data_IF_750221563570
#
_entry.id   IF_750221563570
#
_cell.length_a   1.000
_cell.length_b   1.000
_cell.length_c   1.000
_cell.angle_alpha   90.00
_cell.angle_beta   90.00
_cell.angle_gamma   90.00
#
_symmetry.space_group_name_H-M   'P 1'
#
loop_
_entity.id
_entity.type
_entity.pdbx_description
1 polymer ?
#
# COMPACT_ATOMS: atom_id res chain seq x y z
N UNK A 1 1.00 7.47 3.97
CA UNK A 1 -0.72 7.23 4.89
C UNK A 1 -1.18 8.76 4.37
N UNK A 2 -2.28 8.97 4.29
CA UNK A 2 -2.81 10.10 4.41
C UNK A 2 -3.89 10.20 5.56
N UNK A 3 -3.90 11.39 6.21
CA UNK A 3 -4.83 11.58 7.50
C UNK A 3 -5.58 13.05 7.29
N UNK A 4 -6.90 13.27 8.13
CA UNK A 4 -7.16 14.44 8.61
C UNK A 4 -6.31 14.88 9.38
N UNK A 5 -6.65 16.00 10.11
CA UNK A 5 -6.42 16.47 11.44
C UNK A 5 -7.78 16.91 11.98
N UNK A 6 -7.53 16.71 13.27
CA UNK A 6 -9.39 16.62 14.20
C UNK A 6 -9.86 18.00 14.12
N UNK A 7 -10.70 18.18 14.26
CA UNK A 7 -11.61 19.38 14.17
C UNK A 7 -11.11 20.24 15.47
N UNK A 8 -10.76 19.60 16.33
CA UNK A 8 -10.54 20.23 17.39
C UNK A 8 -8.85 21.05 17.48
N UNK A 9 -8.29 20.69 16.03
CA UNK A 9 -7.03 21.09 16.29
C UNK A 9 -6.68 22.77 15.80
N UNK A 10 -5.87 23.48 17.05
CA UNK A 10 -5.73 24.46 17.32
C UNK A 10 -5.90 25.83 15.63
N UNK A 11 -4.76 25.12 14.93
CA UNK A 11 -4.98 25.94 13.77
C UNK A 11 -4.94 25.38 12.60
N UNK A 12 -5.16 23.52 12.27
CA UNK A 12 -5.06 23.09 11.32
C UNK A 12 -6.26 22.12 10.89
N UNK A 13 -7.46 22.29 11.67
CA UNK A 13 -8.62 21.85 11.77
C UNK A 13 -9.09 21.55 10.21
N UNK A 14 -9.33 20.25 10.08
CA UNK A 14 -9.64 20.04 8.57
C UNK A 14 -8.12 20.07 7.14
N UNK A 15 -7.31 20.10 7.92
CA UNK A 15 -6.35 20.10 6.69
C UNK A 15 -5.69 18.83 6.64
N UNK A 16 -5.40 18.27 5.45
CA UNK A 16 -4.84 17.08 5.00
C UNK A 16 -3.28 16.95 5.54
N UNK A 17 -3.23 15.87 6.12
CA UNK A 17 -1.66 15.56 6.69
C UNK A 17 -1.36 13.77 5.67
N UNK A 18 -0.11 14.23 4.98
CA UNK A 18 0.01 13.17 4.34
C UNK A 18 1.85 12.40 4.98
N UNK A 19 1.84 11.36 5.39
CA UNK A 19 3.63 11.12 5.56
C UNK A 19 3.63 9.60 5.03
N UNK A 20 4.63 9.23 4.54
CA UNK A 20 5.31 8.08 4.17
C UNK A 20 5.15 6.95 5.89
N UNK A 21 4.63 6.18 5.70
CA UNK A 21 4.38 4.68 6.72
C UNK A 21 4.57 2.88 6.28
N UNK A 22 5.30 2.79 7.22
CA UNK A 22 5.79 1.43 6.98
C UNK A 22 4.10 0.17 6.89
N UNK A 23 4.19 -0.49 5.45
CA UNK A 23 3.19 -1.57 5.58
C UNK A 23 3.81 -2.42 4.89
N UNK A 24 3.00 -3.75 5.23
CA UNK A 24 3.19 -4.91 4.15
C UNK A 24 1.61 -5.38 3.78
N UNK A 25 2.26 -5.80 2.44
CA UNK A 25 0.64 -6.46 2.02
C UNK A 25 1.10 -8.54 2.46
N UNK A 26 0.33 -8.50 3.90
CA UNK A 26 0.70 -9.44 4.77
C UNK A 26 -0.42 -10.47 4.63
N UNK A 27 -1.95 -9.97 4.04
CA UNK A 27 -3.22 -10.55 3.98
C UNK A 27 -3.40 -11.15 2.77
N UNK A 28 -4.23 -12.29 2.22
CA UNK A 28 -4.79 -12.61 1.23
C UNK A 28 -5.52 -11.62 1.07
N UNK A 29 -6.39 -11.17 1.64
CA UNK A 29 -7.48 -10.17 0.68
C UNK A 29 -7.01 -8.57 0.77
N UNK A 30 -5.73 -8.28 0.08
CA UNK A 30 -5.23 -6.86 0.15
C UNK A 30 -5.40 -5.95 1.37
N UNK A 31 -5.76 -6.45 2.36
CA UNK A 31 -5.23 -5.99 3.54
C UNK A 31 -3.84 -5.40 3.95
N UNK A 32 -3.14 -4.38 4.24
CA UNK A 32 -2.17 -4.39 4.70
C UNK A 32 -2.16 -4.10 6.05
N UNK A 33 -0.97 -4.38 6.87
CA UNK A 33 -0.11 -4.87 8.03
C UNK A 33 0.61 -3.43 8.71
N UNK A 34 0.60 -2.76 9.41
CA UNK A 34 1.35 -1.22 9.76
C UNK A 34 1.50 -1.50 10.93
N UNK A 35 2.81 -1.21 11.01
CA UNK A 35 3.89 -1.14 12.28
C UNK A 35 2.97 0.43 12.94
N UNK A 36 1.73 0.52 13.75
CA UNK A 36 1.08 2.02 14.09
C UNK A 36 1.63 2.59 15.56
N UNK A 37 2.93 3.78 15.40
CA UNK A 37 3.81 4.31 16.38
C UNK A 37 2.12 5.79 16.92
N UNK A 38 2.54 5.63 18.38
CA UNK A 38 1.01 6.77 18.47
C UNK A 38 1.86 8.21 18.83
N UNK A 39 3.49 8.28 18.45
CA UNK A 39 4.27 9.16 18.83
C UNK A 39 4.04 9.28 16.99
N UNK A 40 3.74 9.35 15.81
CA UNK A 40 3.53 9.53 14.78
C UNK A 40 2.93 10.84 14.41
N UNK A 41 2.05 11.69 13.86
CA UNK A 41 1.02 12.30 13.53
C UNK A 41 -0.10 11.89 12.76
N UNK A 42 0.36 11.13 11.74
CA UNK A 42 -0.85 10.05 11.20
C UNK A 42 -0.93 9.47 12.09
N UNK A 43 -0.81 8.17 12.97
CA UNK A 43 -1.47 7.70 13.74
C UNK A 43 -1.82 8.53 15.17
N UNK A 44 -1.43 9.70 15.56
CA UNK A 44 -2.51 10.93 16.32
C UNK A 44 -3.49 10.85 15.50
N UNK A 45 -3.82 11.55 13.92
CA UNK A 45 -4.82 11.64 13.58
C UNK A 45 -5.79 10.77 13.51
N UNK A 46 -5.19 9.16 13.70
CA UNK A 46 -6.10 8.37 13.23
C UNK A 46 -7.11 7.95 14.55
N UNK A 47 -5.51 8.07 16.04
CA UNK A 47 -6.79 7.85 17.12
C UNK A 47 -7.81 9.03 17.43
N UNK A 48 -7.86 10.07 16.72
CA UNK A 48 -9.03 11.13 16.92
C UNK A 48 -9.96 10.91 16.11
N UNK A 49 -10.03 9.88 15.25
CA UNK A 49 -10.65 10.01 13.85
C UNK A 49 -11.81 8.80 14.31
N UNK A 50 -12.71 8.97 14.39
CA UNK A 50 -14.13 7.93 14.81
C UNK A 50 -13.89 6.86 13.28
N UNK A 51 -13.95 7.36 12.78
CA UNK A 51 -13.99 6.74 11.17
C UNK A 51 -12.72 5.74 11.01
N UNK A 52 -11.78 6.72 11.43
CA UNK A 52 -10.24 6.06 11.18
C UNK A 52 -9.80 5.89 10.02
N UNK A 53 -10.51 6.73 8.93
CA UNK A 53 -10.37 6.94 7.34
C UNK A 53 -9.18 6.72 7.55
N UNK A 54 -8.08 6.57 6.05
CA UNK A 54 -6.76 6.59 5.84
C UNK A 54 -6.82 6.78 4.33
N UNK A 55 -5.68 6.96 3.56
CA UNK A 55 -5.46 6.73 2.33
C UNK A 55 -4.00 6.17 2.27
N UNK A 56 -3.48 4.98 0.99
CA UNK A 56 -2.18 4.60 1.71
C UNK A 56 -1.96 4.78 -0.10
N UNK A 57 -1.22 5.64 -0.38
CA UNK A 57 -0.60 5.45 -2.10
C UNK A 57 0.64 4.23 -1.97
N UNK A 58 0.33 3.16 -3.01
CA UNK A 58 1.32 2.39 -3.01
C UNK A 58 1.98 2.45 -4.86
N UNK A 59 2.77 2.58 -5.02
CA UNK A 59 2.96 2.64 -6.17
C UNK A 59 4.82 1.84 -6.21
N UNK A 60 5.02 2.02 -8.25
CA UNK A 60 6.32 1.44 -8.41
C UNK A 60 7.57 2.15 -7.48
N UNK A 61 8.53 1.40 -7.51
CA UNK A 61 9.90 1.98 -6.87
C UNK A 61 10.30 2.90 -7.77
N UNK A 62 10.38 3.08 -8.69
CA UNK A 62 10.44 4.44 -9.83
C UNK A 62 9.66 5.12 -10.33
N UNK A 63 9.88 5.88 -9.18
CA UNK A 63 8.54 7.32 -9.46
C UNK A 63 8.07 7.55 -11.03
N UNK A 64 7.57 7.76 -12.17
CA UNK A 64 7.07 8.00 -12.83
C UNK A 64 6.25 8.30 -13.74
N UNK A 65 6.02 9.33 -14.45
CA UNK A 65 4.27 9.51 -14.95
C UNK A 65 3.96 8.38 -16.03
N UNK A 66 4.99 7.62 -16.43
CA UNK A 66 4.21 6.64 -17.00
C UNK A 66 3.81 5.30 -15.99
N UNK A 67 4.22 5.12 -15.07
CA UNK A 67 4.21 4.38 -14.21
C UNK A 67 2.84 3.86 -13.10
N UNK A 68 2.57 2.56 -12.84
CA UNK A 68 1.60 2.52 -11.98
C UNK A 68 1.39 3.15 -10.69
N UNK A 69 0.57 3.49 -10.28
CA UNK A 69 -0.14 3.95 -8.57
C UNK A 69 -1.66 3.74 -8.57
N UNK A 70 -1.66 3.63 -7.04
CA UNK A 70 -2.87 3.34 -6.33
C UNK A 70 -2.87 4.11 -5.04
N UNK A 71 -4.09 4.56 -5.09
CA UNK A 71 -4.54 5.13 -3.64
C UNK A 71 -5.67 3.92 -3.58
N UNK A 72 -5.04 2.92 -1.95
CA UNK A 72 -6.17 2.80 -1.50
C UNK A 72 -6.92 3.68 -0.23
N UNK A 73 -8.01 3.52 0.33
CA UNK A 73 -8.56 4.38 0.59
C UNK A 73 -9.25 3.07 1.38
N UNK A 74 -9.40 3.81 3.40
CA UNK A 74 -10.01 2.69 4.33
C UNK A 74 -9.60 3.21 5.31
N UNK A 75 -10.01 1.68 6.46
CA UNK A 75 -9.80 2.13 7.44
C UNK A 75 -8.63 1.10 8.45
N UNK A 76 -8.60 2.02 9.28
CA UNK A 76 -7.25 1.40 10.18
C UNK A 76 -7.62 0.88 11.70
N UNK A 77 -7.67 -0.74 11.91
CA UNK A 77 -7.71 -1.34 13.12
C UNK A 77 -6.64 -1.22 13.80
N UNK A 78 -6.46 -0.75 14.69
CA UNK A 78 -5.45 -0.96 16.22
C UNK A 78 -5.88 -1.75 17.19
N UNK A 79 -4.65 -2.76 17.24
CA UNK A 79 -4.61 -3.67 18.33
C UNK A 79 -4.06 -3.19 19.43
N UNK A 80 -4.13 -3.56 20.51
CA UNK A 80 -4.30 -2.90 21.54
C UNK A 80 -4.34 -4.15 22.24
N UNK A 81 -4.63 -4.79 22.46
CA UNK A 81 -4.89 -6.46 23.14
C UNK A 81 -3.18 -7.30 21.86
N UNK A 82 -2.90 -7.81 22.82
CA UNK A 82 -1.72 -8.71 21.73
C UNK A 82 -2.37 -10.14 21.47
N UNK A 83 -3.27 -10.87 22.57
CA UNK A 83 -4.47 -11.90 22.38
C UNK A 83 -5.43 -11.61 21.56
N UNK A 84 -6.15 -10.81 20.92
CA UNK A 84 -6.40 -10.12 19.85
C UNK A 84 -6.53 -10.02 18.46
N UNK A 85 -4.88 -10.57 18.70
CA UNK A 85 -3.90 -10.38 16.99
C UNK A 85 -4.09 -11.81 16.34
N UNK A 86 -4.69 -11.46 15.43
CA UNK A 86 -4.92 -12.48 14.87
C UNK A 86 -3.42 -13.32 13.90
N UNK A 87 -3.08 -14.33 14.02
CA UNK A 87 -1.85 -15.12 13.50
C UNK A 87 -0.86 -14.01 13.67
N UNK A 88 -0.46 -13.32 14.89
CA UNK A 88 0.52 -12.54 15.47
C UNK A 88 1.95 -12.60 14.78
N UNK A 89 2.00 -14.18 15.54
CA UNK A 89 3.73 -14.58 15.02
C UNK A 89 3.98 -14.82 13.35
N UNK A 90 2.87 -15.53 12.75
CA UNK A 90 3.06 -15.04 11.05
C UNK A 90 2.97 -13.79 10.62
N UNK A 91 2.11 -13.10 10.96
CA UNK A 91 2.41 -12.17 10.45
C UNK A 91 3.60 -10.62 10.44
N UNK A 92 3.88 -11.09 11.92
CA UNK A 92 5.10 -10.30 12.23
C UNK A 92 6.53 -10.87 11.69
N UNK A 93 6.69 -12.13 11.00
CA UNK A 93 7.39 -13.01 10.32
C UNK A 93 7.22 -12.38 9.21
N UNK A 94 6.37 -12.50 8.04
CA UNK A 94 5.89 -11.74 7.15
C UNK A 94 6.30 -10.05 6.69
N UNK A 95 6.48 -9.32 8.29
CA UNK A 95 6.29 -7.71 8.21
C UNK A 95 8.13 -7.68 7.98
N UNK A 96 8.60 -8.86 8.82
CA UNK A 96 9.99 -8.36 9.36
C UNK A 96 10.34 -8.87 7.75
N UNK A 97 10.01 -10.00 6.90
CA UNK A 97 10.67 -9.93 6.01
C UNK A 97 10.98 -8.99 4.99
N UNK A 98 9.77 -8.27 4.57
CA UNK A 98 9.49 -7.03 3.93
C UNK A 98 10.21 -6.03 4.53
N UNK A 99 10.74 -5.53 5.77
CA UNK A 99 11.07 -4.54 6.37
C UNK A 99 11.57 -4.60 7.33
N UNK A 100 13.02 -5.12 6.92
CA UNK A 100 14.37 -6.34 8.05
C UNK A 100 14.92 -5.16 8.75
N UNK A 101 14.87 -3.85 8.72
CA UNK A 101 15.34 -3.11 9.96
C UNK A 101 14.07 -2.43 10.91
N UNK A 102 12.71 -2.75 10.70
CA UNK A 102 11.40 -2.65 11.80
C UNK A 102 11.91 -4.06 12.98
N UNK A 103 12.81 -4.78 13.09
CA UNK A 103 13.31 -5.85 13.86
C UNK A 103 13.22 -5.26 15.38
N UNK A 104 13.85 -3.93 15.27
CA UNK A 104 14.11 -3.66 16.66
C UNK A 104 12.52 -2.17 17.21
N UNK A 105 11.62 -2.26 15.91
CA UNK A 105 10.95 -1.13 16.32
C UNK A 105 9.55 -2.19 16.65
N UNK A 106 9.34 -2.98 16.12
CA UNK A 106 8.43 -3.88 16.17
C UNK A 106 7.86 -4.40 17.91
N UNK A 107 6.09 -4.16 18.10
CA UNK A 107 5.93 -4.69 19.56
C UNK A 107 6.85 -5.87 20.31
N UNK A 108 6.67 -5.08 21.60
CA UNK A 108 7.07 -5.85 22.43
C UNK A 108 7.78 -5.80 23.79
N UNK A 109 8.74 -6.02 24.44
CA UNK A 109 9.76 -5.49 25.81
C UNK A 109 10.51 -4.38 25.53
N UNK A 110 11.06 -4.16 24.59
CA UNK A 110 12.46 -3.30 24.36
C UNK A 110 12.38 -2.28 23.23
N UNK A 111 11.22 -2.37 22.11
CA UNK A 111 11.33 -1.22 21.58
C UNK A 111 11.79 -0.20 22.20
N UNK A 112 11.85 1.12 21.35
CA UNK A 112 12.66 2.13 21.75
C UNK A 112 11.39 3.03 21.73
N UNK A 113 9.95 2.68 21.38
CA UNK A 113 8.76 3.56 21.24
C UNK A 113 7.96 2.70 21.45
N UNK A 114 6.50 3.06 22.20
CA UNK A 114 5.76 1.94 22.42
C UNK A 114 5.22 1.84 20.72
N UNK A 115 4.85 0.83 20.60
CA UNK A 115 4.73 0.44 18.83
C UNK A 115 3.10 -0.65 18.69
N UNK A 116 2.15 -0.29 18.23
CA UNK A 116 0.95 -1.22 18.07
C UNK A 116 1.21 -2.05 16.88
N UNK A 117 1.06 -3.32 16.97
CA UNK A 117 0.42 -3.87 15.20
C UNK A 117 -1.22 -3.19 15.15
N UNK A 118 -0.94 -2.71 13.50
CA UNK A 118 -2.22 -2.41 12.75
C UNK A 118 -2.94 -3.24 11.78
N UNK A 119 -4.38 -3.24 11.38
CA UNK A 119 -4.50 -3.44 9.97
C UNK A 119 -5.42 -2.36 9.70
N UNK A 120 -4.94 -2.19 8.13
CA UNK A 120 -5.76 -1.19 7.10
C UNK A 120 -6.46 -2.39 6.34
N UNK A 121 -7.79 -1.98 6.12
CA UNK A 121 -8.89 -2.81 5.63
C UNK A 121 -9.10 -1.88 4.03
N UNK A 122 -8.97 -1.93 3.16
CA UNK A 122 -9.18 -1.15 1.78
C UNK A 122 -10.74 -1.20 1.98
N UNK A 123 -11.08 -0.41 1.11
CA UNK A 123 -13.01 -0.61 0.93
C UNK A 123 -13.17 0.75 -0.67
N UNK A 124 -11.84 1.40 -0.96
CA UNK A 124 -11.81 1.78 -2.00
C UNK A 124 -10.81 1.87 -2.83
N UNK A 125 -10.61 1.75 -4.02
CA UNK A 125 -8.98 1.34 -5.21
C UNK A 125 -9.63 2.53 -5.94
N UNK A 126 -8.53 3.32 -6.32
CA UNK A 126 -8.14 4.47 -7.13
C UNK A 126 -6.71 4.00 -8.19
N UNK A 127 -6.79 3.39 -9.23
CA UNK A 127 -5.57 2.99 -10.26
C UNK A 127 -5.40 4.47 -11.07
N UNK A 128 -4.31 4.64 -11.37
CA UNK A 128 -3.57 5.19 -11.98
C UNK A 128 -2.69 4.73 -12.81
N UNK A 129 -3.10 3.51 -14.31
CA UNK A 129 -2.03 2.78 -14.72
C UNK A 129 -0.93 3.23 -15.41
N UNK A 130 -0.55 4.94 -15.14
CA UNK A 130 0.78 5.78 -16.02
C UNK A 130 -0.53 7.01 -16.77
N UNK A 131 0.62 7.51 -17.14
CA UNK A 131 0.30 8.39 -18.43
C UNK A 131 1.29 8.58 -20.15
N UNK A 132 0.54 8.72 -21.00
CA UNK A 132 0.68 8.23 -22.15
C UNK A 132 0.47 7.70 -23.29
N UNK A 133 -1.22 7.08 -23.18
CA UNK A 133 -1.90 6.37 -23.86
C UNK A 133 -3.02 5.51 -23.31
N UNK A 134 -3.40 4.14 -23.30
CA UNK A 134 -4.16 3.02 -23.45
C UNK A 134 -4.45 2.34 -22.05
N UNK A 135 -3.95 3.31 -21.06
CA UNK A 135 -3.56 2.75 -19.32
C UNK A 135 -4.87 2.89 -18.36
N UNK A 136 -5.57 2.14 -17.90
CA UNK A 136 -6.95 2.33 -17.07
C UNK A 136 -6.27 3.24 -16.13
N UNK A 137 -7.45 4.40 -16.08
CA UNK A 137 -7.46 5.20 -14.58
C UNK A 137 -9.00 5.35 -14.11
N UNK A 138 -8.93 4.86 -13.27
CA UNK A 138 -10.38 4.77 -12.33
C UNK A 138 -10.74 3.89 -10.87
N UNK A 139 -11.50 3.42 -10.58
CA UNK A 139 -11.94 2.82 -9.23
C UNK A 139 -11.56 1.30 -9.91
N UNK A 140 -11.57 0.39 -9.01
CA UNK A 140 -10.89 -0.91 -9.53
C UNK A 140 -12.38 -1.55 -8.24
N UNK A 141 -13.26 -2.25 -8.47
CA UNK A 141 -14.70 -3.13 -7.44
C UNK A 141 -13.38 -3.73 -6.51
N UNK A 142 -13.75 -3.56 -4.98
CA UNK A 142 -13.45 -4.22 -4.18
C UNK A 142 -12.89 -5.63 -4.02
N UNK A 143 -14.38 -6.30 -4.72
CA UNK A 143 -14.73 -7.73 -4.75
C UNK A 143 -13.01 -8.41 -5.77
N UNK A 144 -12.79 -6.89 -6.73
CA UNK A 144 -11.46 -7.69 -8.12
C UNK A 144 -10.51 -7.73 -7.42
N UNK A 145 -10.24 -6.67 -6.16
CA UNK A 145 -8.81 -5.84 -5.37
C UNK A 145 -8.53 -7.80 -4.87
N UNK A 146 -9.79 -8.03 -3.96
CA UNK A 146 -9.83 -8.95 -3.11
C UNK A 146 -9.59 -10.22 -3.18
N UNK A 147 -9.89 -10.89 -4.73
CA UNK A 147 -9.60 -11.67 -5.49
C UNK A 147 -8.42 -11.73 -6.33
N UNK A 148 -7.79 -10.68 -6.23
CA UNK A 148 -6.87 -10.57 -7.20
C UNK A 148 -5.42 -11.23 -6.37
N UNK A 149 -4.88 -12.42 -7.24
CA UNK A 149 -3.77 -13.00 -6.51
C UNK A 149 -2.71 -11.98 -6.66
N UNK A 150 -1.32 -12.34 -6.24
CA UNK A 150 0.07 -11.70 -6.89
C UNK A 150 0.13 -12.44 -8.23
N UNK A 151 0.39 -11.66 -8.96
CA UNK A 151 0.95 -12.16 -10.35
C UNK A 151 2.08 -13.17 -9.84
N UNK A 152 3.17 -13.85 -9.63
CA UNK A 152 4.29 -14.37 -9.57
C UNK A 152 5.09 -13.77 -10.82
N UNK A 153 5.99 -12.65 -10.45
CA UNK A 153 6.66 -11.95 -11.81
C UNK A 153 7.00 -12.68 -12.52
N UNK A 154 5.78 -12.90 -14.00
CA UNK A 154 6.58 -12.62 -14.98
C UNK A 154 6.68 -11.36 -15.29
N UNK A 155 8.21 -11.24 -15.67
CA UNK A 155 8.45 -10.14 -16.65
C UNK A 155 7.51 -10.10 -17.60
N UNK A 156 6.57 -9.31 -17.90
CA UNK A 156 5.96 -8.75 -18.98
C UNK A 156 6.75 -8.46 -19.98
N UNK A 157 7.88 -7.56 -19.47
CA UNK A 157 9.17 -7.24 -20.82
C UNK A 157 9.59 -8.73 -21.48
N UNK A 158 9.80 -9.90 -20.80
CA UNK A 158 10.33 -11.06 -21.75
C UNK A 158 9.20 -11.47 -22.48
N UNK A 159 7.94 -11.74 -22.33
CA UNK A 159 7.13 -12.00 -23.58
C UNK A 159 7.11 -11.01 -24.18
N UNK A 160 6.84 -10.33 -24.51
CA UNK A 160 6.82 -9.22 -25.49
C UNK A 160 8.09 -9.65 -26.38
N UNK A 161 9.53 -9.72 -26.23
CA UNK A 161 10.48 -10.24 -27.09
C UNK A 161 10.28 -11.35 -27.63
N UNK A 162 9.76 -12.24 -26.99
CA UNK A 162 9.99 -13.71 -27.34
C UNK A 162 8.51 -14.08 -28.39
N UNK A 163 7.60 -13.05 -28.54
CA UNK A 163 6.61 -13.36 -29.26
C UNK A 163 6.59 -12.92 -30.66
N UNK A 164 7.87 -11.90 -30.76
CA UNK A 164 7.44 -11.38 -32.70
C UNK A 164 8.38 -12.48 -33.58
N UNK A 165 7.51 -13.16 -33.91
CA UNK A 165 8.19 -14.20 -35.64
C UNK A 165 9.08 -13.64 -36.45
N UNK A 166 9.83 -13.77 -36.37
CA UNK A 166 11.02 -13.23 -37.42
C UNK A 166 10.76 -12.89 -38.94
N UNK A 167 10.06 -13.50 -39.39
CA UNK A 167 9.50 -13.52 -40.42
C UNK A 167 8.43 -12.09 -40.87
N UNK A 168 8.23 -11.83 -40.25
CA UNK A 168 7.80 -9.87 -40.70
C UNK A 168 8.53 -8.70 -40.05
N UNK A 169 9.79 -9.21 -39.77
CA UNK A 169 10.98 -7.59 -39.48
C UNK A 169 11.29 -7.35 -41.06
N UNK A 170 11.43 -8.29 -42.53
CA UNK A 170 11.80 -8.27 -43.14
C UNK A 170 11.07 -7.49 -44.15
N UNK A 171 9.75 -7.31 -43.79
CA UNK A 171 8.50 -6.11 -45.29
C UNK A 171 8.97 -4.77 -44.68
N UNK A 172 9.41 -4.32 -43.48
CA UNK A 172 9.29 -2.71 -43.27
C UNK A 172 10.98 -1.99 -43.47
N UNK A 173 11.41 -2.47 -44.29
CA UNK A 173 12.80 -1.31 -44.25
C UNK A 173 13.20 -1.08 -46.02
N UNK A 174 11.71 -1.39 -46.22
CA UNK A 174 11.51 -1.13 -47.86
C UNK A 174 10.45 0.05 -47.77
N UNK A 175 10.04 0.81 -47.13
CA UNK A 175 9.11 1.87 -47.62
C UNK A 175 9.71 2.99 -46.58
N UNK A 176 10.13 4.16 -46.86
CA UNK A 176 10.33 5.63 -46.35
C UNK A 176 11.39 5.37 -46.40
#
# INVERSE_FOLDING_TARGET
MATMFPDDHATLAGQPFSLQEYYASCHANGSLVLLFMPISRASQNVLHSETRSVSISVMDAHPDASRPRVSLIGNVTVFTDVDAIPDEEAMKACYVAKHPDARRWVPGPREPHVAFWARFDPQTIYYVGGFGGLHYIGYIPLEIYQEAKPSGVRDWFRQATDSQNPSLVAQSEMDV
#
